data_IF_197226196528
#
_entry.id   IF_197226196528
#
_cell.length_a   1.000
_cell.length_b   1.000
_cell.length_c   1.000
_cell.angle_alpha   90.00
_cell.angle_beta   90.00
_cell.angle_gamma   90.00
#
_symmetry.space_group_name_H-M   'P 1'
#
loop_
_entity.id
_entity.type
_entity.pdbx_description
1 polymer ?
#
# COMPACT_ATOMS: atom_id res chain seq x y z
N UNK A 1 9.00 5.94 9.90
CA UNK A 1 9.21 5.36 11.10
C UNK A 1 10.80 5.14 11.57
N UNK A 2 11.56 5.49 10.55
CA UNK A 2 12.77 5.37 10.54
C UNK A 2 13.33 3.90 9.71
N UNK A 3 14.93 3.94 9.41
CA UNK A 3 15.44 2.73 8.58
C UNK A 3 15.54 1.39 9.37
N UNK A 4 15.47 1.19 10.92
CA UNK A 4 15.69 0.21 11.59
C UNK A 4 14.13 -0.65 11.73
N UNK A 5 13.24 0.38 11.92
CA UNK A 5 11.84 -0.13 11.97
C UNK A 5 11.39 -0.94 10.72
N UNK A 6 11.72 -0.10 9.38
CA UNK A 6 11.74 -0.62 8.21
C UNK A 6 12.48 -2.27 7.84
N UNK A 7 13.30 -2.23 8.35
CA UNK A 7 14.35 -3.44 8.39
C UNK A 7 13.81 -4.42 9.31
N UNK A 8 13.12 -4.06 10.12
CA UNK A 8 12.83 -5.25 10.92
C UNK A 8 11.08 -6.00 10.56
N UNK A 9 10.75 -4.78 9.55
CA UNK A 9 8.94 -4.96 8.94
C UNK A 9 9.29 -6.06 8.03
N UNK A 10 10.47 -5.84 6.98
CA UNK A 10 10.87 -6.38 5.91
C UNK A 10 11.62 -7.96 6.25
N UNK A 11 12.49 -8.13 7.64
CA UNK A 11 12.47 -9.49 8.04
C UNK A 11 11.01 -10.32 8.51
N UNK A 12 10.19 -9.86 9.30
CA UNK A 12 8.60 -10.09 9.54
C UNK A 12 7.85 -10.49 8.60
N UNK A 13 7.90 -10.09 7.47
CA UNK A 13 7.28 -9.89 5.97
C UNK A 13 7.73 -11.20 5.86
N UNK A 14 9.19 -11.50 5.48
CA UNK A 14 9.52 -12.51 4.92
C UNK A 14 9.37 -13.94 5.55
N UNK A 15 9.29 -13.98 7.15
CA UNK A 15 9.21 -14.98 8.25
C UNK A 15 7.64 -14.80 7.95
N UNK A 16 6.45 -14.25 8.09
CA UNK A 16 5.27 -14.69 7.89
C UNK A 16 5.34 -14.81 6.76
N UNK A 17 5.25 -14.80 5.79
CA UNK A 17 5.02 -15.13 4.04
C UNK A 17 5.50 -16.78 4.14
N UNK A 18 6.41 -17.17 5.00
CA UNK A 18 6.55 -18.62 5.23
C UNK A 18 5.70 -19.47 6.26
N UNK A 19 4.61 -18.57 6.81
CA UNK A 19 3.48 -19.52 7.39
C UNK A 19 2.24 -19.38 7.14
N UNK A 20 2.02 -18.43 6.09
CA UNK A 20 0.47 -18.26 5.67
C UNK A 20 0.71 -18.43 4.65
N UNK A 21 -0.47 -18.58 3.96
CA UNK A 21 -0.99 -18.55 2.22
C UNK A 21 -1.24 -17.34 1.85
N UNK A 22 -1.55 -16.44 2.16
CA UNK A 22 -1.61 -15.09 1.79
C UNK A 22 -1.31 -13.83 2.95
N UNK A 23 -0.40 -13.10 2.18
CA UNK A 23 -0.53 -11.52 3.27
C UNK A 23 -0.55 -10.62 2.58
N UNK A 24 -1.54 -10.00 3.21
CA UNK A 24 -2.21 -8.24 2.88
C UNK A 24 -0.92 -7.35 2.90
N UNK A 25 -0.19 -6.57 2.87
CA UNK A 25 0.43 -5.59 3.41
C UNK A 25 -0.16 -4.29 2.87
N UNK A 26 0.03 -3.62 3.75
CA UNK A 26 -0.90 -1.89 3.75
C UNK A 26 0.63 -1.03 4.22
N UNK A 27 0.99 -0.05 3.11
CA UNK A 27 2.38 0.54 3.34
C UNK A 27 1.76 1.33 3.92
N UNK A 28 2.11 2.06 5.16
CA UNK A 28 1.48 3.31 6.04
C UNK A 28 2.26 4.37 5.05
N UNK A 29 3.39 4.69 4.01
CA UNK A 29 4.16 5.98 3.69
C UNK A 29 2.53 6.00 2.84
N UNK A 30 1.65 5.47 2.21
CA UNK A 30 0.83 5.51 1.15
C UNK A 30 -0.68 5.90 1.32
N UNK A 31 -0.57 6.01 2.92
CA UNK A 31 -1.86 6.52 3.65
C UNK A 31 -1.50 7.52 3.73
N UNK A 32 -0.25 7.63 4.03
CA UNK A 32 0.33 10.17 4.11
C UNK A 32 -0.24 11.22 2.57
N UNK A 33 -0.70 9.85 1.92
CA UNK A 33 -1.39 10.85 0.15
C UNK A 33 -2.78 10.79 0.72
N UNK A 34 -3.38 9.97 1.16
CA UNK A 34 -4.92 10.09 1.77
C UNK A 34 -5.17 11.24 2.80
N UNK A 35 -4.39 11.31 3.93
CA UNK A 35 -4.61 12.06 4.46
C UNK A 35 -3.80 13.55 4.70
N UNK A 36 -4.89 14.62 5.08
CA UNK A 36 -4.74 16.35 5.05
C UNK A 36 -3.00 16.48 6.10
N UNK A 37 -2.69 17.51 5.68
CA UNK A 37 -1.61 18.00 6.36
C UNK A 37 -1.43 18.39 7.70
N UNK A 38 -2.95 18.26 8.29
CA UNK A 38 -3.39 18.98 9.41
C UNK A 38 -3.48 17.84 10.19
N UNK A 39 -3.54 17.34 9.78
CA UNK A 39 -4.05 15.66 10.93
C UNK A 39 -3.23 15.18 11.76
N UNK A 40 -3.46 14.65 12.68
CA UNK A 40 -2.66 14.38 13.88
C UNK A 40 -1.98 12.90 13.82
N UNK A 41 -0.98 12.33 14.18
CA UNK A 41 -0.35 11.10 14.30
C UNK A 41 -1.09 10.57 14.90
N UNK A 42 -2.21 10.50 15.37
CA UNK A 42 -3.40 9.46 15.96
C UNK A 42 -4.21 9.29 15.00
N UNK A 43 -4.64 10.24 14.59
CA UNK A 43 -5.35 10.12 13.57
C UNK A 43 -5.22 9.70 12.11
N UNK A 44 -3.78 9.75 12.08
CA UNK A 44 -3.05 9.47 10.67
C UNK A 44 -3.30 7.54 10.89
N UNK A 45 -3.13 7.46 12.06
CA UNK A 45 -3.35 5.65 12.72
C UNK A 45 -4.87 5.17 12.47
N UNK A 46 -5.62 6.05 12.81
CA UNK A 46 -6.95 5.72 12.54
C UNK A 46 -7.69 5.62 10.91
N UNK A 47 -6.62 6.03 9.71
CA UNK A 47 -6.90 5.82 8.49
C UNK A 47 -6.37 4.29 8.12
N UNK A 48 -5.11 4.13 8.63
CA UNK A 48 -4.44 2.39 8.77
C UNK A 48 -5.85 1.32 8.90
N UNK A 49 -5.96 1.90 10.31
CA UNK A 49 -6.88 0.70 10.83
C UNK A 49 -7.95 0.82 10.04
N UNK A 50 -8.93 1.62 9.61
CA UNK A 50 -9.91 1.78 8.81
C UNK A 50 -9.76 1.23 7.38
N UNK A 51 -8.43 1.32 6.94
CA UNK A 51 -8.38 0.31 5.92
C UNK A 51 -8.35 -0.89 6.44
N UNK A 52 -7.45 -1.86 7.27
CA UNK A 52 -7.65 -2.60 7.49
C UNK A 52 -8.81 -3.47 7.84
N UNK A 53 -9.73 -2.93 8.91
CA UNK A 53 -11.23 -2.74 9.11
C UNK A 53 -11.92 -3.23 7.67
N UNK A 54 -11.55 -2.15 6.81
CA UNK A 54 -12.44 -2.59 4.99
C UNK A 54 -11.88 -4.08 4.72
N UNK A 55 -11.03 -4.66 5.00
CA UNK A 55 -9.41 -5.20 3.97
C UNK A 55 -10.57 -6.64 4.81
N UNK A 56 -10.46 -6.77 5.80
CA UNK A 56 -11.12 -7.75 6.51
C UNK A 56 -12.61 -8.03 6.58
N UNK A 57 -13.62 -6.72 6.51
CA UNK A 57 -14.50 -6.87 6.10
C UNK A 57 -14.90 -7.04 4.78
N UNK A 58 -14.44 -6.79 3.90
CA UNK A 58 -14.57 -6.88 2.57
C UNK A 58 -14.48 -8.80 2.12
N UNK A 59 -13.22 -9.59 2.51
CA UNK A 59 -13.00 -10.72 2.51
C UNK A 59 -14.72 -11.87 3.26
N UNK A 60 -14.31 -11.03 4.58
CA UNK A 60 -15.82 -11.70 5.85
C UNK A 60 -17.36 -11.56 5.53
N UNK A 61 -17.16 -10.41 4.85
CA UNK A 61 -18.76 -10.05 4.45
C UNK A 61 -19.68 -11.09 3.10
N UNK A 62 -18.47 -11.57 1.76
CA UNK A 62 -18.01 -12.33 1.57
C UNK A 62 -18.68 -13.79 1.61
N UNK A 63 -18.20 -14.48 2.41
CA UNK A 63 -18.41 -15.41 3.45
C UNK A 63 -19.49 -15.79 3.97
N UNK A 64 -20.09 -14.62 5.14
CA UNK A 64 -21.16 -14.21 6.18
C UNK A 64 -22.19 -13.80 6.05
N UNK A 65 -22.11 -13.10 4.78
CA UNK A 65 -23.07 -11.58 4.63
C UNK A 65 -23.94 -13.02 3.31
N UNK A 66 -25.24 -13.07 3.37
CA UNK A 66 -26.15 -13.73 1.91
C UNK A 66 -26.23 -12.18 1.05
N UNK A 67 -25.18 -12.16 -0.11
CA UNK A 67 -25.43 -11.50 -1.20
C UNK A 67 -26.62 -12.10 -2.33
N UNK A 68 -26.42 -10.48 -3.16
CA UNK A 68 -27.49 -11.24 -4.32
C UNK A 68 -26.39 -12.00 -5.25
N UNK A 69 -25.29 -11.88 -4.77
CA UNK A 69 -24.17 -13.13 -5.46
C UNK A 69 -23.51 -13.26 -4.41
N UNK A 70 -24.06 -14.78 -4.34
CA UNK A 70 -23.47 -15.84 -2.98
C UNK A 70 -21.98 -15.78 -3.61
N UNK A 71 -20.74 -15.66 -3.05
CA UNK A 71 -19.31 -16.94 -2.96
C UNK A 71 -19.76 -17.92 -2.02
N UNK A 72 -19.06 -18.52 -2.27
CA UNK A 72 -18.63 -20.18 -1.06
C UNK A 72 -17.65 -19.66 -0.56
N UNK A 73 -17.15 -20.26 0.19
CA UNK A 73 -15.99 -21.02 1.18
C UNK A 73 -14.43 -21.32 0.14
N UNK A 74 -14.97 -21.96 -0.70
CA UNK A 74 -14.16 -22.89 -1.23
C UNK A 74 -13.34 -21.83 -2.63
N UNK A 75 -14.21 -21.08 -3.05
CA UNK A 75 -14.18 -19.95 -4.51
C UNK A 75 -12.77 -18.89 -3.94
N UNK A 76 -13.43 -18.26 -2.45
CA UNK A 76 -12.25 -17.75 -1.84
C UNK A 76 -10.69 -17.77 -1.18
N UNK A 77 -11.20 -19.20 -1.08
CA UNK A 77 -10.00 -19.96 -0.60
C UNK A 77 -9.28 -20.38 -1.58
N UNK A 78 -9.80 -20.49 -3.09
CA UNK A 78 -9.24 -21.30 -4.19
C UNK A 78 -7.95 -19.95 -4.49
N UNK A 79 -8.77 -18.76 -4.45
CA UNK A 79 -7.90 -17.32 -4.57
C UNK A 79 -6.82 -17.14 -3.83
N UNK A 80 -7.04 -17.19 -2.59
CA UNK A 80 -6.27 -16.69 -1.16
C UNK A 80 -4.97 -18.08 -1.01
N UNK A 81 -5.00 -19.42 -1.31
CA UNK A 81 -4.82 -20.37 -1.40
C UNK A 81 -3.55 -20.21 -1.87
N UNK A 82 -1.70 -20.38 -1.60
CA UNK A 82 -0.52 -20.05 -1.68
C UNK A 82 -0.41 -18.65 -2.66
N UNK A 83 -1.06 -18.15 -2.40
CA UNK A 83 -0.83 -16.66 -3.42
C UNK A 83 0.04 -15.75 -2.72
N UNK A 84 0.70 -15.78 -1.91
CA UNK A 84 1.64 -15.30 -1.17
C UNK A 84 1.31 -13.61 -0.56
N UNK A 85 1.92 -13.00 -2.06
CA UNK A 85 1.45 -11.52 -1.82
C UNK A 85 -0.14 -10.99 -2.14
N UNK A 86 -0.63 -10.01 -1.26
CA UNK A 86 -1.84 -9.73 -1.81
C UNK A 86 -1.68 -7.91 -1.80
N UNK A 87 -2.20 -6.78 -2.33
CA UNK A 87 -3.02 -5.68 -2.68
C UNK A 87 -4.27 -5.39 -2.39
N UNK A 88 -4.19 -4.40 -1.43
CA UNK A 88 -6.18 -3.95 -1.39
C UNK A 88 -6.09 -2.44 -2.13
N UNK A 89 -6.85 -2.61 -3.03
CA UNK A 89 -8.13 -1.28 -3.42
C UNK A 89 -9.16 -1.26 -2.67
N UNK A 90 -9.55 0.27 -2.55
CA UNK A 90 -10.99 0.66 -1.83
C UNK A 90 -11.33 2.26 -2.65
N UNK A 91 -12.72 1.42 -2.73
CA UNK A 91 -13.33 3.21 -3.39
C UNK A 91 -15.10 3.01 -3.26
N UNK A 92 -15.21 4.29 -3.19
CA UNK A 92 -16.91 5.20 -2.28
C UNK A 92 -17.68 5.94 -3.33
N UNK A 93 -18.81 5.50 -4.03
CA UNK A 93 -19.34 6.82 -4.52
C UNK A 93 -20.75 6.72 -4.56
N UNK A 94 -21.38 7.73 -4.94
CA UNK A 94 -23.05 8.13 -4.64
C UNK A 94 -23.40 8.47 -5.80
N UNK A 95 -24.73 8.39 -6.09
CA UNK A 95 -25.66 8.75 -7.34
C UNK A 95 -25.79 7.99 -8.47
N UNK A 96 -25.72 8.00 -9.54
CA UNK A 96 -25.93 7.34 -10.64
C UNK A 96 -25.16 6.64 -11.51
N UNK A 97 -23.63 7.30 -11.82
CA UNK A 97 -21.97 6.61 -11.38
C UNK A 97 -21.61 6.35 -10.47
N UNK A 98 -22.33 5.60 -9.70
CA UNK A 98 -21.29 5.23 -8.42
C UNK A 98 -20.67 3.70 -8.64
N UNK A 99 -21.18 3.19 -9.38
CA UNK A 99 -20.50 2.08 -9.51
C UNK A 99 -18.89 2.04 -10.95
N UNK A 100 -19.13 2.92 -11.64
CA UNK A 100 -18.26 3.10 -12.07
C UNK A 100 -17.35 4.28 -11.70
N UNK A 101 -17.49 5.08 -11.18
CA UNK A 101 -16.62 6.13 -9.82
C UNK A 101 -15.89 4.90 -8.88
N UNK A 102 -17.06 4.17 -7.74
CA UNK A 102 -16.61 3.80 -6.85
C UNK A 102 -15.38 2.74 -7.80
N UNK A 103 -15.39 2.22 -8.34
CA UNK A 103 -14.52 1.16 -9.17
C UNK A 103 -13.15 2.19 -9.56
N UNK A 104 -13.07 3.07 -10.14
CA UNK A 104 -12.30 4.04 -10.37
C UNK A 104 -11.26 4.12 -9.44
N UNK A 105 -12.13 4.70 -8.52
CA UNK A 105 -11.27 4.64 -7.31
C UNK A 105 -10.79 3.51 -6.61
N UNK A 106 -11.53 2.53 -6.50
CA UNK A 106 -10.70 1.26 -5.88
C UNK A 106 -9.59 0.95 -7.01
N UNK A 107 -9.38 0.89 -7.69
CA UNK A 107 -8.16 0.66 -8.76
C UNK A 107 -7.09 1.70 -9.01
N UNK A 108 -7.63 2.84 -8.51
CA UNK A 108 -6.59 3.62 -8.64
C UNK A 108 -6.32 3.81 -7.22
N UNK A 109 -6.37 3.42 -6.24
CA UNK A 109 -6.14 3.40 -5.02
C UNK A 109 -4.39 3.54 -4.35
N UNK A 110 -3.94 4.71 -3.89
CA UNK A 110 -2.65 4.40 -3.18
C UNK A 110 -2.09 3.28 -2.56
N UNK A 111 -2.92 2.01 -2.32
CA UNK A 111 -2.49 0.74 -1.65
C UNK A 111 -2.75 -0.05 -2.56
N UNK A 112 -3.03 0.21 -3.72
CA UNK A 112 -2.44 -0.77 -5.50
C UNK A 112 -1.27 0.01 -5.66
N UNK A 113 -0.20 -0.72 -5.69
CA UNK A 113 0.77 -0.05 -6.02
C UNK A 113 1.29 0.29 -7.65
N UNK A 114 2.21 0.92 -8.16
CA UNK A 114 2.17 1.02 -9.48
C UNK A 114 2.45 -0.06 -10.48
N UNK A 115 2.23 -1.46 -9.68
CA UNK A 115 2.26 -2.65 -10.81
C UNK A 115 0.56 -2.96 -10.54
N UNK A 116 0.07 -2.08 -11.66
CA UNK A 116 -1.23 -2.19 -12.38
C UNK A 116 -2.10 -3.99 -11.74
N UNK A 117 -3.53 -3.88 -11.46
CA UNK A 117 -3.59 -5.26 -11.40
C UNK A 117 -3.64 -6.23 -12.33
N UNK A 118 -2.99 -5.85 -13.39
CA UNK A 118 -1.88 -6.47 -14.57
C UNK A 118 -1.20 -7.24 -13.70
N UNK A 119 -0.89 -8.64 -13.74
CA UNK A 119 0.24 -9.65 -13.29
C UNK A 119 -0.43 -10.23 -11.83
N UNK A 120 -1.67 -9.76 -11.22
CA UNK A 120 -2.60 -10.65 -10.63
C UNK A 120 -3.11 -11.84 -10.66
N UNK A 121 -2.42 -12.95 -10.53
CA UNK A 121 -3.28 -14.58 -10.69
C UNK A 121 -4.52 -14.71 -10.45
N UNK A 122 -5.14 -14.05 -9.21
CA UNK A 122 -6.09 -13.94 -8.62
C UNK A 122 -6.77 -12.85 -8.02
N UNK A 123 -7.82 -12.27 -8.06
CA UNK A 123 -8.66 -11.19 -7.96
C UNK A 123 -9.77 -11.46 -7.31
N UNK A 124 -10.30 -10.75 -6.13
CA UNK A 124 -11.40 -10.77 -5.51
C UNK A 124 -12.16 -9.49 -5.33
N UNK A 125 -12.92 -9.38 -5.92
CA UNK A 125 -14.28 -8.08 -5.92
C UNK A 125 -15.28 -8.72 -4.71
N UNK A 126 -15.27 -7.16 -4.02
CA UNK A 126 -16.19 -7.06 -2.97
C UNK A 126 -17.23 -5.96 -3.45
N UNK A 127 -18.92 -5.85 -3.44
CA UNK A 127 -19.60 -4.75 -3.82
C UNK A 127 -20.00 -5.24 -3.05
N UNK A 128 -20.28 -3.74 -2.01
CA UNK A 128 -21.23 -4.01 -1.22
C UNK A 128 -22.21 -2.53 -1.11
N UNK A 129 -23.45 -2.75 -1.20
CA UNK A 129 -24.57 -1.86 -1.86
C UNK A 129 -25.76 -1.20 -1.32
N UNK A 130 -26.33 -0.39 -1.44
CA UNK A 130 -27.85 -0.55 -0.87
C UNK A 130 -28.66 -1.68 -1.36
N UNK A 131 -29.78 -1.31 -0.69
CA UNK A 131 -31.23 -2.57 -1.51
C UNK A 131 -31.34 -2.13 -3.04
N UNK A 132 -31.13 -0.41 -3.40
CA UNK A 132 -31.19 -0.31 -4.74
C UNK A 132 -30.19 -0.51 -6.06
N UNK A 133 -29.07 -1.42 -5.18
CA UNK A 133 -27.92 -1.84 -5.98
C UNK A 133 -28.80 -2.77 -6.88
N UNK A 134 -28.12 -2.66 -8.13
CA UNK A 134 -28.71 -3.54 -9.80
C UNK A 134 -28.04 -4.06 -10.08
N UNK A 135 -27.90 -5.31 -10.83
CA UNK A 135 -27.03 -6.68 -11.54
C UNK A 135 -26.68 -5.61 -12.76
N UNK A 136 -26.83 -4.60 -13.24
CA UNK A 136 -26.11 -3.36 -14.46
C UNK A 136 -25.20 -2.81 -14.04
N UNK A 137 -25.14 -2.31 -12.66
CA UNK A 137 -23.71 -1.46 -11.83
C UNK A 137 -22.92 -2.50 -11.45
N UNK A 138 -23.27 -3.85 -10.84
CA UNK A 138 -22.21 -5.19 -10.69
C UNK A 138 -21.71 -5.55 -11.98
N UNK A 139 -22.18 -5.60 -12.92
CA UNK A 139 -21.60 -6.28 -14.06
C UNK A 139 -20.62 -4.72 -14.90
N UNK A 140 -21.40 -3.62 -14.76
CA UNK A 140 -20.35 -2.43 -15.22
C UNK A 140 -19.01 -2.87 -13.91
N UNK A 141 -19.60 -2.84 -12.94
CA UNK A 141 -17.98 -2.35 -12.20
C UNK A 141 -17.00 -4.09 -12.59
N UNK A 142 -17.76 -5.13 -12.71
CA UNK A 142 -17.09 -6.37 -13.12
C UNK A 142 -15.91 -6.04 -14.54
N UNK A 143 -16.98 -5.54 -15.07
CA UNK A 143 -16.56 -5.37 -16.75
C UNK A 143 -15.42 -4.62 -16.51
N UNK A 144 -15.35 -3.06 -15.57
CA UNK A 144 -13.60 -2.15 -15.58
C UNK A 144 -12.92 -3.01 -15.30
N UNK A 145 -12.74 -3.84 -14.21
CA UNK A 145 -12.08 -4.11 -13.53
C UNK A 145 -11.03 -5.78 -14.06
N UNK A 146 -12.11 -6.21 -14.88
CA UNK A 146 -11.39 -7.13 -15.88
C UNK A 146 -10.83 -6.48 -16.91
N UNK A 147 -11.26 -5.49 -17.56
CA UNK A 147 -10.23 -4.64 -18.38
C UNK A 147 -8.44 -3.99 -18.01
N UNK A 148 -8.83 -4.07 -16.89
CA UNK A 148 -7.93 -3.71 -16.08
C UNK A 148 -6.80 -5.01 -15.40
N UNK A 149 -7.40 -5.98 -15.81
CA UNK A 149 -6.72 -7.14 -15.17
C UNK A 149 -6.33 -8.22 -16.20
N UNK A 150 -5.25 -8.84 -15.69
CA UNK A 150 -4.72 -9.93 -16.66
C UNK A 150 -5.99 -10.82 -17.29
N UNK A 151 -5.44 -10.98 -18.57
CA UNK A 151 -6.78 -12.17 -19.19
C UNK A 151 -6.50 -13.37 -18.74
N UNK A 152 -5.48 -13.91 -18.15
CA UNK A 152 -5.17 -15.32 -17.22
C UNK A 152 -5.61 -15.29 -15.62
N UNK A 153 -6.15 -13.95 -15.34
CA UNK A 153 -6.46 -14.20 -14.04
C UNK A 153 -7.71 -14.63 -13.41
N UNK A 154 -7.38 -15.25 -12.37
CA UNK A 154 -8.84 -15.88 -11.65
C UNK A 154 -9.88 -14.68 -11.44
N UNK A 155 -10.80 -14.17 -11.78
CA UNK A 155 -11.65 -13.40 -11.08
C UNK A 155 -12.89 -13.61 -9.96
N UNK A 156 -13.27 -13.45 -9.26
CA UNK A 156 -14.22 -13.47 -8.03
C UNK A 156 -14.93 -12.30 -7.59
N UNK A 157 -16.14 -12.35 -7.97
CA UNK A 157 -16.63 -11.11 -7.82
C UNK A 157 -18.32 -11.42 -6.62
N UNK A 158 -18.09 -10.62 -5.57
CA UNK A 158 -19.59 -10.90 -5.04
C UNK A 158 -19.73 -9.61 -4.44
N UNK A 159 -21.56 -9.58 -4.20
CA UNK A 159 -22.44 -8.61 -3.95
C UNK A 159 -23.01 -8.47 -2.82
N UNK A 160 -22.85 -7.90 -2.06
CA UNK A 160 -23.52 -7.65 -0.79
C UNK A 160 -24.59 -6.58 -0.44
N UNK A 161 -25.76 -6.81 0.03
CA UNK A 161 -26.29 -5.57 0.25
C UNK A 161 -26.39 -5.65 1.58
N UNK A 162 -25.93 -3.92 1.60
CA UNK A 162 -26.30 -3.42 3.22
C UNK A 162 -27.35 -2.51 3.43
N UNK A 163 -28.42 -2.37 3.96
CA UNK A 163 -29.79 -1.76 4.04
C UNK A 163 -29.09 -0.39 4.71
N UNK A 164 -28.45 -0.47 5.70
CA UNK A 164 -27.37 0.95 6.01
C UNK A 164 -26.93 1.37 5.22
N UNK A 165 -26.48 1.45 3.94
CA UNK A 165 -25.93 1.91 2.91
C UNK A 165 -27.88 2.66 1.87
N UNK A 166 -27.76 3.50 1.71
CA UNK A 166 -28.70 4.43 0.61
C UNK A 166 -27.61 5.50 -0.37
N UNK A 167 -27.85 4.96 -1.29
CA UNK A 167 -27.72 5.60 -2.95
C UNK A 167 -25.95 5.66 -2.67
N UNK A 168 -25.28 4.45 -1.75
CA UNK A 168 -23.99 4.66 -1.76
C UNK A 168 -23.45 3.11 -2.14
N UNK A 169 -22.47 3.11 -3.01
CA UNK A 169 -21.44 1.90 -3.48
C UNK A 169 -20.23 1.69 -3.21
N UNK A 170 -19.80 0.89 -2.25
CA UNK A 170 -18.34 0.56 -1.78
C UNK A 170 -17.81 -0.97 -3.13
N UNK A 171 -16.98 -0.46 -3.38
CA UNK A 171 -16.21 -1.25 -4.05
C UNK A 171 -14.65 -2.07 -3.21
N UNK A 172 -14.44 -2.63 -2.73
CA UNK A 172 -13.15 -2.97 -2.16
C UNK A 172 -12.86 -4.57 -3.13
N UNK A 173 -10.87 -4.47 -3.98
CA UNK A 173 -10.58 -4.90 -4.56
C UNK A 173 -9.66 -5.65 -4.01
N UNK A 174 -9.46 -7.06 -3.79
CA UNK A 174 -7.92 -7.59 -3.45
C UNK A 174 -7.21 -8.24 -4.45
N UNK A 175 -6.17 -7.99 -4.68
CA UNK A 175 -5.20 -8.80 -5.56
C UNK A 175 -4.26 -9.25 -5.59
N UNK A 176 -4.14 -10.64 -5.44
CA UNK A 176 -3.00 -11.46 -5.13
C UNK A 176 -2.63 -12.56 -6.27
N UNK A 177 -1.54 -12.97 -6.17
CA UNK A 177 -0.33 -13.80 -6.84
C UNK A 177 0.24 -13.35 -7.57
N UNK A 178 1.00 -11.84 -6.74
CA UNK A 178 1.97 -10.94 -7.65
C UNK A 178 2.93 -11.94 -7.74
N UNK A 179 3.83 -12.50 -8.40
CA UNK A 179 4.99 -12.77 -8.82
C UNK A 179 6.08 -12.42 -7.96
N UNK A 180 6.99 -12.71 -7.43
CA UNK A 180 8.20 -12.24 -6.39
C UNK A 180 9.03 -11.34 -7.11
N UNK A 181 9.30 -11.05 -8.16
CA UNK A 181 10.34 -10.17 -8.94
C UNK A 181 10.37 -8.50 -8.72
N UNK A 182 9.00 -8.26 -8.58
CA UNK A 182 8.74 -6.45 -8.80
C UNK A 182 8.89 -6.13 -7.44
N UNK A 183 9.27 -6.40 -6.03
CA UNK A 183 9.53 -5.89 -5.32
C UNK A 183 11.20 -5.55 -5.03
N UNK A 184 12.08 -5.89 -6.08
CA UNK A 184 13.66 -5.22 -6.09
C UNK A 184 13.34 -3.61 -6.31
N UNK A 185 13.15 -2.86 -4.89
CA UNK A 185 13.43 -1.86 -4.58
C UNK A 185 14.70 -1.14 -5.73
N UNK A 186 14.37 -0.31 -7.28
CA UNK A 186 14.85 0.27 -8.05
C UNK A 186 16.01 0.80 -7.46
N UNK A 187 16.63 0.35 -6.94
CA UNK A 187 18.03 1.24 -6.38
C UNK A 187 18.83 0.87 -8.13
N UNK A 188 18.27 2.16 -8.51
CA UNK A 188 18.78 2.52 -10.44
C UNK A 188 18.19 3.80 -10.80
N UNK A 189 18.73 4.76 -9.41
CA UNK A 189 19.49 6.08 -9.98
C UNK A 189 21.06 5.79 -9.49
N UNK A 190 21.83 5.35 -9.81
CA UNK A 190 23.22 5.21 -10.59
C UNK A 190 23.40 5.59 -11.82
N UNK A 191 23.65 7.16 -12.17
CA UNK A 191 23.40 7.88 -13.11
C UNK A 191 24.84 7.42 -13.61
N UNK A 192 25.15 6.87 -14.55
CA UNK A 192 26.12 6.39 -15.73
C UNK A 192 27.02 7.61 -16.02
N UNK A 193 28.02 8.19 -15.07
CA UNK A 193 28.56 9.22 -15.23
C UNK A 193 29.90 8.40 -16.26
N UNK A 194 30.11 9.03 -17.35
CA UNK A 194 31.89 8.40 -17.38
C UNK A 194 33.26 8.76 -17.30
N UNK A 195 33.67 7.80 -16.66
CA UNK A 195 35.54 8.13 -16.65
C UNK A 195 35.52 9.54 -17.45
N UNK A 196 35.46 10.87 -16.75
CA UNK A 196 36.63 11.60 -17.00
C UNK A 196 37.50 12.11 -16.33
N UNK A 197 38.81 12.38 -17.73
CA UNK A 197 40.19 12.37 -17.08
C UNK A 197 40.46 12.72 -15.90
N UNK A 198 41.88 12.36 -15.49
CA UNK A 198 42.11 13.21 -13.48
C UNK A 198 42.10 14.47 -14.23
N UNK A 199 42.11 15.81 -13.24
CA UNK A 199 42.23 16.98 -13.21
C UNK A 199 43.71 17.05 -12.47
N UNK A 200 44.42 18.01 -13.51
CA UNK A 200 45.73 18.43 -13.91
C UNK A 200 45.91 19.47 -12.19
N UNK A 201 46.33 18.96 -11.28
CA UNK A 201 46.91 19.57 -9.85
C UNK A 201 47.66 20.78 -10.85
N UNK A 202 47.13 21.92 -10.39
CA UNK A 202 47.84 23.63 -10.19
C UNK A 202 48.54 23.57 -9.26
N UNK A 203 50.02 23.13 -8.83
CA UNK A 203 50.30 23.94 -7.92
C UNK A 203 50.53 25.38 -7.55
N UNK A 204 50.02 26.02 -6.63
CA UNK A 204 49.51 27.49 -5.95
C UNK A 204 50.52 27.04 -4.56
N UNK A 205 51.13 28.30 -4.32
CA UNK A 205 52.19 28.03 -2.88
C UNK A 205 51.32 27.95 -2.10
N UNK A 206 51.45 27.40 -1.34
CA UNK A 206 50.61 27.60 0.67
C UNK A 206 50.85 29.10 1.36
N UNK A 207 50.43 30.02 1.36
CA UNK A 207 50.79 30.50 2.44
C UNK A 207 49.33 30.91 3.63
N UNK A 208 49.19 31.19 4.68
CA UNK A 208 47.99 31.66 5.67
C UNK A 208 46.62 30.66 5.70
N UNK A 209 46.87 29.33 6.81
CA UNK A 209 46.23 28.96 7.65
C UNK A 209 46.68 29.56 8.91
N UNK A 210 45.74 29.98 9.74
CA UNK A 210 45.69 30.27 11.43
C UNK A 210 45.49 28.80 12.00
N UNK A 211 45.98 28.30 12.76
CA UNK A 211 46.10 27.15 13.39
C UNK A 211 44.65 27.49 15.19
N UNK A 212 43.63 26.48 14.89
CA UNK A 212 42.94 26.82 16.07
C UNK A 212 43.55 25.98 17.35
N UNK A 213 43.35 26.98 18.70
CA UNK A 213 43.66 26.03 20.11
C UNK A 213 42.93 24.88 20.39
N UNK A 214 43.93 23.85 21.32
CA UNK A 214 44.09 22.82 21.36
C UNK A 214 43.19 22.78 23.09
N UNK A 215 42.24 22.76 22.90
CA UNK A 215 41.36 22.62 24.19
C UNK A 215 39.70 22.23 24.22
N UNK A 216 39.70 21.30 23.96
CA UNK A 216 37.74 20.08 24.72
C UNK A 216 38.56 18.64 24.61
N UNK A 217 37.99 18.31 25.83
CA UNK A 217 38.12 16.92 26.39
C UNK A 217 37.81 15.67 25.58
N UNK A 218 37.97 14.46 25.34
CA UNK A 218 37.12 13.74 24.25
C UNK A 218 35.98 12.98 24.97
N UNK A 219 35.94 13.26 26.38
CA UNK A 219 34.74 12.26 26.82
C UNK A 219 33.55 12.61 27.25
N UNK A 220 32.82 13.95 26.21
CA UNK A 220 31.41 14.23 26.46
C UNK A 220 30.76 14.93 24.48
N UNK A 221 31.48 13.18 24.24
CA UNK A 221 30.59 12.83 23.21
C UNK A 221 29.43 12.34 23.19
N UNK A 222 28.77 11.48 24.17
CA UNK A 222 27.58 10.22 25.03
C UNK A 222 26.56 11.19 25.29
N UNK A 223 26.67 12.30 25.29
CA UNK A 223 25.07 12.84 25.80
C UNK A 223 24.85 13.21 24.82
N UNK A 224 23.28 13.28 24.48
CA UNK A 224 22.45 14.16 23.58
C UNK A 224 22.33 15.44 23.56
N UNK A 225 22.76 16.04 22.75
CA UNK A 225 22.98 17.73 22.42
C UNK A 225 21.63 18.86 23.06
N UNK A 226 20.70 18.24 22.89
CA UNK A 226 19.94 18.91 24.06
C UNK A 226 19.65 18.78 25.62
N UNK A 227 20.53 17.94 26.05
CA UNK A 227 20.39 18.03 27.74
C UNK A 227 21.69 18.97 28.23
N UNK A 228 22.71 19.09 26.57
CA UNK A 228 24.03 19.36 27.10
C UNK A 228 24.06 21.44 27.39
N UNK A 229 22.80 22.07 26.65
CA UNK A 229 21.99 23.55 27.11
C UNK A 229 21.05 23.42 28.24
N UNK A 230 21.32 22.93 28.77
CA UNK A 230 20.30 23.26 30.45
C UNK A 230 21.38 23.68 31.67
N UNK A 231 22.68 23.51 31.80
CA UNK A 231 23.41 23.47 32.33
C UNK A 231 24.79 24.80 32.34
N UNK A 232 24.20 25.43 31.12
CA UNK A 232 24.81 27.63 31.27
C UNK A 232 24.00 28.10 31.59
#
# INVERSE_FOLDING_TARGET
EGRRRMQQADQGLRELRECVDTVITIPNERLLHTVDRGVSLGDSFRVADDVLRQAVQGISDLITVPGLINLDFADVKSIMQGMGMALMGAGRAKGENRAIEATQQAISSPLLEEATIQGAKGVLINITGGPDLTLFEVNAASSIIRESADDDANIIFGAVIDETLTDEMRITVIATGFDKEVVSVSSAAATNVMPAAPPRFVNRPSDDLPRPMMGARADDLDVPTFIRKKAD
#
